data_IF_451969155320
#
_entry.id   IF_451969155320
#
_cell.length_a   1.000
_cell.length_b   1.000
_cell.length_c   1.000
_cell.angle_alpha   90.00
_cell.angle_beta   90.00
_cell.angle_gamma   90.00
#
_symmetry.space_group_name_H-M   'P 1'
#
loop_
_entity.id
_entity.type
_entity.pdbx_description
1 polymer ?
#
# COMPACT_ATOMS: atom_id res chain seq x y z
N UNK A 1 -14.21 -69.54 13.94
CA UNK A 1 -13.36 -68.72 14.05
C UNK A 1 -13.06 -67.44 13.33
N UNK A 2 -14.18 -66.41 12.68
CA UNK A 2 -13.59 -65.49 11.75
C UNK A 2 -12.85 -64.09 12.20
N UNK A 3 -11.89 -64.20 11.95
CA UNK A 3 -10.89 -62.97 12.62
C UNK A 3 -11.30 -61.55 11.96
N UNK A 4 -11.71 -60.23 12.45
CA UNK A 4 -11.69 -58.92 11.74
C UNK A 4 -10.87 -58.17 11.62
N UNK A 5 -10.42 -58.17 10.42
CA UNK A 5 -9.17 -56.88 10.34
C UNK A 5 -10.03 -55.75 10.58
N UNK A 6 -9.47 -54.72 11.22
CA UNK A 6 -9.57 -53.42 11.48
C UNK A 6 -8.96 -52.63 10.96
N UNK A 7 -9.40 -51.92 9.79
CA UNK A 7 -8.29 -50.82 9.00
C UNK A 7 -8.85 -49.75 9.55
N UNK A 8 -7.42 -49.09 10.24
CA UNK A 8 -7.67 -48.52 10.89
C UNK A 8 -7.12 -46.53 9.68
N UNK A 9 -7.73 -46.55 9.35
CA UNK A 9 -7.98 -45.18 8.45
C UNK A 9 -6.86 -43.84 9.25
N UNK A 10 -5.60 -43.71 9.42
CA UNK A 10 -4.82 -42.44 9.57
C UNK A 10 -4.80 -41.33 8.57
N UNK A 11 -6.19 -40.63 9.29
CA UNK A 11 -5.86 -38.84 7.88
C UNK A 11 -4.61 -38.01 8.50
N UNK A 12 -4.13 -38.07 7.44
CA UNK A 12 -3.04 -37.06 7.54
C UNK A 12 -3.68 -35.27 7.04
N UNK A 13 -3.73 -35.06 8.20
CA UNK A 13 -3.69 -33.80 7.82
C UNK A 13 -2.70 -33.16 7.03
N UNK A 14 -2.70 -32.25 5.97
CA UNK A 14 -1.37 -31.55 5.65
C UNK A 14 -2.01 -30.66 5.87
N UNK A 15 -1.10 -29.81 6.78
CA UNK A 15 -1.02 -28.42 7.57
C UNK A 15 -0.41 -27.63 6.29
N UNK A 16 -1.09 -27.02 5.19
CA UNK A 16 -1.29 -25.71 4.09
C UNK A 16 -0.38 -24.81 5.32
N UNK A 17 1.21 -24.72 5.76
CA UNK A 17 1.99 -23.84 5.63
C UNK A 17 1.87 -22.60 4.73
N UNK A 18 1.08 -21.47 4.71
CA UNK A 18 0.99 -20.69 3.36
C UNK A 18 2.85 -19.81 4.07
N UNK A 19 3.18 -19.17 3.03
CA UNK A 19 4.86 -18.37 3.24
C UNK A 19 4.13 -17.20 4.06
N UNK A 20 4.37 -17.61 5.32
CA UNK A 20 4.41 -16.23 6.50
C UNK A 20 5.56 -15.02 5.38
N UNK A 21 5.00 -14.44 4.99
CA UNK A 21 5.72 -13.15 4.20
C UNK A 21 5.84 -12.75 5.21
N UNK A 22 7.59 -12.47 5.27
CA UNK A 22 8.43 -12.03 6.58
C UNK A 22 7.88 -10.41 6.44
N UNK A 23 7.59 -10.03 7.44
CA UNK A 23 7.60 -8.52 7.71
C UNK A 23 8.33 -7.64 7.09
N UNK A 24 7.98 -6.79 6.59
CA UNK A 24 10.25 -6.10 6.49
C UNK A 24 10.83 -5.48 7.72
N UNK A 25 11.96 -6.08 7.54
CA UNK A 25 12.53 -5.37 9.28
C UNK A 25 13.70 -4.72 8.99
N UNK A 26 14.31 -4.37 7.61
CA UNK A 26 14.99 -3.46 7.43
C UNK A 26 15.39 -2.18 7.65
N UNK A 27 14.24 -1.22 7.59
CA UNK A 27 13.69 -0.27 8.45
C UNK A 27 13.00 0.13 9.19
N UNK A 28 13.88 -0.02 10.03
CA UNK A 28 13.36 0.20 11.52
C UNK A 28 12.14 1.21 11.82
N UNK A 29 11.97 2.53 11.27
CA UNK A 29 11.49 3.56 11.40
C UNK A 29 11.03 4.29 10.34
N UNK A 30 10.15 5.32 10.70
CA UNK A 30 9.56 5.97 9.29
C UNK A 30 10.70 7.43 8.83
N UNK A 31 11.80 7.94 10.03
CA UNK A 31 12.70 8.74 9.75
C UNK A 31 13.81 8.05 8.67
N UNK A 32 14.42 6.71 8.93
CA UNK A 32 15.19 6.40 7.92
C UNK A 32 14.89 5.63 6.58
N UNK A 33 13.06 5.33 6.69
CA UNK A 33 12.25 5.27 5.52
C UNK A 33 12.50 6.39 4.32
N UNK A 34 11.93 7.77 5.54
CA UNK A 34 12.03 8.98 4.31
C UNK A 34 13.70 9.08 3.57
N UNK A 35 14.48 9.23 4.86
CA UNK A 35 15.85 9.26 3.75
C UNK A 35 15.94 8.28 2.72
N UNK A 36 15.83 7.06 2.70
CA UNK A 36 16.07 6.27 1.87
C UNK A 36 14.76 6.68 0.31
N UNK A 37 13.36 6.75 1.15
CA UNK A 37 12.53 7.80 0.03
C UNK A 37 12.99 8.44 -1.41
N UNK A 38 13.41 9.13 -0.51
CA UNK A 38 13.73 10.64 -1.49
C UNK A 38 15.63 10.97 -1.56
N UNK A 39 16.09 9.74 -1.18
CA UNK A 39 17.80 9.36 -1.52
C UNK A 39 18.18 8.40 -2.43
N UNK A 40 17.04 7.33 -2.14
CA UNK A 40 17.60 5.99 -3.27
C UNK A 40 16.43 5.87 -3.93
N UNK A 41 14.91 6.01 -3.66
CA UNK A 41 14.17 5.23 -5.04
C UNK A 41 13.73 6.81 -5.55
N UNK A 42 13.94 7.63 -5.11
CA UNK A 42 13.79 9.09 -5.97
C UNK A 42 14.97 10.22 -6.21
N UNK A 43 16.11 9.65 -6.18
CA UNK A 43 17.06 10.65 -6.31
C UNK A 43 17.48 11.29 -7.02
N UNK A 44 16.48 11.19 -8.34
CA UNK A 44 16.69 12.08 -9.41
C UNK A 44 14.92 12.64 -10.08
N UNK A 45 14.31 12.32 -8.73
CA UNK A 45 12.81 12.98 -8.88
C UNK A 45 11.44 11.41 -9.60
N UNK A 46 10.45 11.70 -9.48
CA UNK A 46 9.32 11.08 -10.06
C UNK A 46 8.05 11.92 -10.55
N UNK A 47 7.28 11.29 -10.27
CA UNK A 47 5.62 12.02 -10.09
C UNK A 47 5.08 11.99 -8.88
N UNK A 48 3.97 13.21 -8.57
CA UNK A 48 3.33 12.96 -8.06
C UNK A 48 2.16 11.61 -8.15
N UNK A 49 2.14 10.50 -7.07
CA UNK A 49 0.73 9.75 -7.11
C UNK A 49 -1.08 10.18 -7.61
N UNK A 50 -1.13 10.86 -6.93
CA UNK A 50 -2.72 11.41 -7.11
C UNK A 50 -3.03 12.59 -8.40
N UNK A 51 -1.72 13.42 -8.65
CA UNK A 51 -2.09 14.26 -9.52
C UNK A 51 -1.03 14.47 -10.57
N UNK A 52 -0.37 13.56 -10.59
CA UNK A 52 1.13 13.67 -11.95
C UNK A 52 1.91 14.50 -11.76
N UNK A 53 1.99 15.26 -11.09
CA UNK A 53 3.02 16.77 -10.56
C UNK A 53 4.26 16.09 -10.91
N UNK A 54 5.27 16.54 -11.87
CA UNK A 54 6.96 16.09 -11.95
C UNK A 54 7.74 16.58 -10.76
N UNK A 55 8.46 15.92 -10.19
CA UNK A 55 9.52 16.50 -9.43
C UNK A 55 10.87 16.27 -8.99
N UNK A 56 11.87 16.70 -9.06
CA UNK A 56 13.14 16.79 -9.28
C UNK A 56 13.78 16.75 -7.86
N UNK A 57 13.28 16.81 -6.79
CA UNK A 57 13.62 17.28 -5.31
C UNK A 57 12.39 17.12 -4.03
N UNK A 58 13.20 17.33 -3.61
CA UNK A 58 11.97 16.15 -2.25
C UNK A 58 11.23 16.80 -1.45
N UNK A 59 11.32 18.88 -1.73
CA UNK A 59 10.38 19.64 -1.49
C UNK A 59 9.48 20.16 -1.75
N UNK A 60 9.35 19.87 -3.77
CA UNK A 60 8.26 20.55 -4.48
C UNK A 60 8.67 20.30 -5.61
N UNK A 61 7.41 20.02 -6.61
CA UNK A 61 7.54 19.81 -7.96
C UNK A 61 7.96 20.64 -8.76
N UNK A 62 8.00 20.56 -10.02
CA UNK A 62 8.70 21.80 -11.23
C UNK A 62 8.25 22.82 -11.18
N UNK A 63 7.02 22.47 -10.73
CA UNK A 63 6.11 23.95 -10.53
C UNK A 63 5.87 24.93 -8.95
N UNK A 64 6.55 24.06 -8.73
CA UNK A 64 7.27 24.84 -7.19
C UNK A 64 5.94 24.13 -6.17
N UNK A 65 5.16 23.14 -6.89
CA UNK A 65 4.30 23.04 -5.45
C UNK A 65 4.55 21.83 -4.51
N UNK A 66 4.83 22.40 -3.04
CA UNK A 66 5.05 21.16 -1.94
C UNK A 66 4.57 19.94 -1.79
N UNK A 67 5.63 19.32 -2.12
CA UNK A 67 5.88 17.86 -1.26
C UNK A 67 5.20 17.15 -0.47
N UNK A 68 5.09 16.02 0.04
CA UNK A 68 5.46 15.26 0.89
C UNK A 68 4.85 13.77 0.87
N UNK A 69 5.00 13.44 1.78
CA UNK A 69 5.57 11.51 1.55
C UNK A 69 3.54 11.08 1.60
N UNK A 70 2.88 10.46 0.89
CA UNK A 70 1.89 9.42 1.20
C UNK A 70 2.02 7.99 1.72
N UNK A 71 1.09 7.80 2.92
CA UNK A 71 0.72 6.50 2.90
C UNK A 71 -0.57 6.07 2.33
N UNK A 72 -0.60 5.00 1.43
CA UNK A 72 -1.87 4.95 1.02
C UNK A 72 -2.63 3.64 1.71
N UNK A 73 -2.49 3.03 2.05
CA UNK A 73 -2.93 2.00 3.36
C UNK A 73 -2.72 3.01 4.60
N UNK A 74 -3.57 3.93 4.87
CA UNK A 74 -3.37 5.18 5.70
C UNK A 74 -2.99 4.82 7.54
N UNK A 75 -2.03 5.44 7.96
CA UNK A 75 -1.56 5.51 9.21
C UNK A 75 -2.38 5.20 10.65
N UNK A 76 -3.74 6.17 10.44
CA UNK A 76 -4.23 6.10 11.10
C UNK A 76 -4.99 4.43 11.40
N UNK A 77 -5.50 3.60 10.07
CA UNK A 77 -5.99 2.71 9.80
C UNK A 77 -5.02 1.09 10.61
N UNK A 78 -3.67 1.76 10.30
CA UNK A 78 -2.82 0.58 11.40
C UNK A 78 -3.01 1.19 12.88
N UNK A 79 -2.95 2.66 13.27
CA UNK A 79 -3.42 2.16 14.93
C UNK A 79 -4.51 1.78 15.29
N UNK A 80 -5.68 1.86 14.59
CA UNK A 80 -6.57 1.25 14.68
C UNK A 80 -6.47 -0.50 14.59
N UNK A 81 -5.95 -0.63 13.50
CA UNK A 81 -5.49 -2.24 14.07
C UNK A 81 -5.06 -2.59 15.19
N UNK A 82 -3.98 -1.75 15.25
CA UNK A 82 -3.03 -2.56 16.44
C UNK A 82 -3.40 -1.98 17.49
N UNK A 83 -4.98 -1.01 17.79
CA UNK A 83 -5.08 -0.84 19.39
C UNK A 83 -3.78 0.35 20.15
N UNK A 84 -2.76 0.90 19.50
CA UNK A 84 -1.94 0.80 19.91
C UNK A 84 -2.11 2.54 20.53
N UNK A 85 -3.25 3.19 20.05
CA UNK A 85 -3.31 4.21 20.77
C UNK A 85 -2.63 5.48 19.77
N UNK A 86 -2.75 6.66 20.25
CA UNK A 86 -2.25 8.08 18.59
C UNK A 86 -0.74 7.64 18.37
N UNK A 87 -0.31 8.87 17.63
CA UNK A 87 0.64 8.26 17.12
C UNK A 87 2.05 8.12 16.97
N UNK A 88 2.10 8.96 18.50
CA UNK A 88 3.61 9.26 19.40
C UNK A 88 3.55 7.38 20.39
N UNK A 89 2.28 7.14 21.04
CA UNK A 89 2.16 6.05 21.23
C UNK A 89 2.51 4.86 21.10
N UNK A 90 1.80 4.83 19.39
CA UNK A 90 2.19 3.75 18.42
C UNK A 90 4.03 3.67 18.19
N UNK A 91 4.34 5.01 18.08
CA UNK A 91 6.00 4.94 17.66
C UNK A 91 6.90 4.08 18.71
N UNK A 92 6.38 4.80 20.14
CA UNK A 92 7.15 4.25 21.26
C UNK A 92 6.72 3.10 22.00
N UNK A 93 5.65 2.53 21.68
CA UNK A 93 5.54 1.23 22.29
C UNK A 93 5.10 0.20 21.02
N UNK A 94 4.84 0.36 19.41
CA UNK A 94 4.42 -0.26 18.93
C UNK A 94 5.72 -0.66 17.90
N UNK A 95 6.59 -1.63 18.01
CA UNK A 95 8.03 -1.96 16.74
C UNK A 95 6.71 -2.44 15.22
N UNK A 96 5.47 -3.47 15.85
CA UNK A 96 5.05 -3.40 14.08
C UNK A 96 4.38 -1.98 14.12
N UNK A 97 4.09 -1.15 14.37
CA UNK A 97 3.57 0.12 13.80
C UNK A 97 4.77 0.62 13.09
N UNK A 98 5.94 0.73 13.82
CA UNK A 98 7.32 1.40 12.84
C UNK A 98 7.46 0.53 11.85
N UNK A 99 7.36 -1.10 12.01
CA UNK A 99 7.85 -1.61 10.35
C UNK A 99 6.52 -1.28 9.60
N UNK A 100 5.24 -1.31 9.74
CA UNK A 100 4.23 -0.93 9.42
C UNK A 100 4.80 0.77 8.44
N UNK A 101 4.32 1.53 8.93
CA UNK A 101 4.97 2.62 8.56
C UNK A 101 5.97 3.39 7.89
N UNK A 102 7.12 2.64 8.22
CA UNK A 102 8.13 2.41 7.38
C UNK A 102 8.23 1.70 5.87
N UNK A 103 7.15 0.95 5.40
CA UNK A 103 7.21 0.29 4.74
C UNK A 103 7.34 0.59 3.48
N UNK A 104 8.38 1.07 2.48
CA UNK A 104 8.76 1.57 0.97
C UNK A 104 7.29 1.31 0.38
N UNK A 105 6.92 -0.14 0.06
CA UNK A 105 5.95 -0.41 -0.96
C UNK A 105 4.74 0.37 -0.51
N UNK A 106 4.39 1.07 0.56
CA UNK A 106 2.91 1.67 0.77
C UNK A 106 3.57 3.22 0.57
N UNK A 107 4.66 3.87 0.45
CA UNK A 107 4.67 5.24 0.70
C UNK A 107 4.88 5.70 -0.91
N UNK A 108 4.68 6.81 -1.10
CA UNK A 108 4.49 7.94 -2.56
C UNK A 108 4.67 9.25 -2.68
N UNK A 109 4.86 9.62 -3.34
CA UNK A 109 5.00 11.13 -3.51
C UNK A 109 4.04 11.67 -3.55
N UNK A 110 3.49 12.64 -2.93
CA UNK A 110 2.32 13.49 -2.96
C UNK A 110 2.65 15.08 -3.13
N UNK A 111 1.23 15.85 -3.50
CA UNK A 111 1.48 17.17 -3.21
C UNK A 111 0.56 17.14 -1.75
N UNK A 112 1.46 18.43 -0.88
CA UNK A 112 1.13 18.57 0.40
C UNK A 112 -0.85 18.72 0.26
N UNK A 113 -0.98 19.51 0.12
CA UNK A 113 -2.35 20.12 0.00
C UNK A 113 -3.65 18.70 -0.47
N UNK A 114 -3.21 18.09 -1.35
CA UNK A 114 -4.14 16.75 -1.43
C UNK A 114 -3.81 15.19 -0.87
N UNK A 115 -2.41 15.09 -0.24
CA UNK A 115 -2.51 14.27 0.83
C UNK A 115 -3.24 14.41 1.87
N UNK A 116 -3.42 15.88 2.17
CA UNK A 116 -3.49 16.40 3.43
C UNK A 116 -5.37 16.47 3.02
N UNK A 117 -5.75 16.50 1.94
CA UNK A 117 -7.63 16.44 1.54
C UNK A 117 -7.70 14.96 1.45
N UNK A 118 -6.79 14.25 0.98
CA UNK A 118 -7.71 12.99 1.31
C UNK A 118 -7.05 12.59 2.67
N UNK A 119 -6.28 12.58 3.46
CA UNK A 119 -6.44 12.53 4.97
C UNK A 119 -6.00 10.43 5.23
N UNK A 120 -7.42 10.24 5.60
CA UNK A 120 -7.55 8.81 5.68
C UNK A 120 -8.67 8.40 4.96
N UNK A 121 -9.39 8.89 3.94
CA UNK A 121 -11.02 8.59 3.95
C UNK A 121 -10.38 7.51 2.71
N UNK A 122 -11.29 6.61 2.76
CA UNK A 122 -11.60 5.71 1.69
C UNK A 122 -11.38 5.91 0.15
N UNK A 123 -10.77 4.64 -0.11
CA UNK A 123 -11.29 4.83 -1.91
C UNK A 123 -12.42 4.58 -2.60
N UNK A 124 -13.08 5.44 -3.35
CA UNK A 124 -14.32 5.07 -4.24
C UNK A 124 -14.24 5.44 -5.24
N UNK A 125 -15.47 5.52 -5.83
CA UNK A 125 -16.04 6.50 -7.68
C UNK A 125 -17.20 7.20 -6.85
N UNK A 126 -16.80 8.53 -7.10
CA UNK A 126 -17.36 10.18 -6.85
C UNK A 126 -18.05 10.18 -8.14
N UNK A 127 -19.82 10.14 -8.41
CA UNK A 127 -20.81 10.50 -9.58
C UNK A 127 -20.41 11.59 -10.21
N UNK A 128 -19.76 11.89 -11.27
CA UNK A 128 -19.62 13.12 -11.66
C UNK A 128 -18.21 13.66 -11.67
N UNK A 129 -17.37 14.51 -12.77
CA UNK A 129 -16.25 14.62 -12.55
C UNK A 129 -15.94 16.14 -11.98
N UNK A 130 -15.82 16.56 -10.89
CA UNK A 130 -15.45 17.71 -10.07
C UNK A 130 -14.46 17.37 -9.32
N UNK A 131 -13.08 18.00 -9.78
CA UNK A 131 -11.68 18.01 -9.54
C UNK A 131 -11.65 18.83 -8.18
N UNK A 132 -11.45 18.58 -7.25
CA UNK A 132 -11.49 19.83 -6.24
C UNK A 132 -9.91 20.75 -6.45
N UNK A 133 -9.11 20.73 -7.38
CA UNK A 133 -8.19 21.45 -7.62
C UNK A 133 -7.65 21.60 -9.18
N UNK A 134 -8.40 22.43 -9.55
CA UNK A 134 -8.01 22.51 -11.27
C UNK A 134 -7.03 22.15 -11.91
N UNK A 135 -5.64 21.65 -11.03
CA UNK A 135 -4.64 20.76 -11.90
C UNK A 135 -4.41 19.73 -11.58
N UNK A 136 -5.06 19.02 -10.52
CA UNK A 136 -5.38 17.76 -10.55
C UNK A 136 -7.05 16.97 -10.22
N UNK A 137 -6.82 15.85 -11.58
CA UNK A 137 -7.80 14.61 -11.67
C UNK A 137 -7.59 14.00 -10.31
N UNK A 138 -8.63 14.46 -9.46
CA UNK A 138 -8.86 14.24 -7.92
C UNK A 138 -10.03 14.57 -7.13
N UNK A 139 -11.04 14.18 -7.10
CA UNK A 139 -12.16 13.87 -6.21
C UNK A 139 -12.40 13.90 -4.63
N UNK A 140 -12.57 14.35 -4.14
CA UNK A 140 -12.81 14.30 -2.61
C UNK A 140 -14.71 14.30 -2.32
N UNK A 141 -15.13 13.75 -1.45
CA UNK A 141 -16.22 13.68 -1.04
C UNK A 141 -16.05 13.44 0.39
N UNK A 142 -17.19 13.71 1.65
CA UNK A 142 -16.99 13.95 2.57
C UNK A 142 -16.41 12.32 3.45
N UNK A 143 -16.48 11.10 2.64
CA UNK A 143 -15.80 9.84 3.11
C UNK A 143 -15.20 9.37 2.29
N UNK A 144 -14.89 9.97 0.97
CA UNK A 144 -14.18 8.91 -0.12
C UNK A 144 -13.23 9.79 -1.12
N UNK A 145 -12.42 9.30 -1.15
CA UNK A 145 -11.30 10.33 -2.38
C UNK A 145 -11.01 9.29 -3.94
N UNK A 146 -11.52 9.95 -4.52
CA UNK A 146 -11.00 9.12 -5.59
C UNK A 146 -9.55 10.17 -6.57
N UNK A 147 -8.82 9.15 -6.51
CA UNK A 147 -7.85 9.42 -7.50
C UNK A 147 -8.00 9.47 -8.69
N UNK A 148 -7.51 10.18 -9.82
CA UNK A 148 -7.15 9.78 -11.20
C UNK A 148 -7.14 8.47 -11.52
N UNK A 149 -7.26 8.34 -12.34
CA UNK A 149 -7.30 6.50 -13.27
C UNK A 149 -6.25 6.02 -13.34
N UNK A 150 -4.90 6.40 -13.71
CA UNK A 150 -3.61 6.34 -13.80
C UNK A 150 -2.77 5.62 -12.32
N UNK A 151 -3.87 6.34 -11.37
CA UNK A 151 -2.82 5.98 -10.12
C UNK A 151 -3.81 4.77 -9.53
N UNK A 152 -4.62 4.49 -9.85
CA UNK A 152 -5.43 3.48 -9.58
C UNK A 152 -5.06 1.95 -8.99
N UNK A 153 -4.59 1.86 -10.19
CA UNK A 153 -3.71 0.13 -9.60
C UNK A 153 -2.60 0.34 -8.73
N UNK A 154 -1.63 1.81 -8.84
CA UNK A 154 -0.93 1.62 -8.01
C UNK A 154 -0.81 1.22 -6.51
N UNK A 155 -2.21 2.13 -5.75
CA UNK A 155 -3.12 2.27 -5.29
C UNK A 155 -3.50 0.87 -4.69
N UNK A 156 -4.04 -0.14 -5.26
CA UNK A 156 -4.59 -1.60 -5.31
C UNK A 156 -3.38 -2.36 -5.11
N UNK A 157 -2.54 -2.49 -5.42
CA UNK A 157 -1.20 -3.08 -4.95
C UNK A 157 -0.63 -2.45 -3.84
N UNK A 158 -0.52 -1.63 -3.92
CA UNK A 158 -0.27 -1.14 -2.34
C UNK A 158 -0.85 -1.52 -1.47
N UNK A 159 -2.05 -1.72 -1.42
CA UNK A 159 -3.09 -1.75 -0.01
C UNK A 159 -3.17 -2.99 -0.29
N UNK A 160 -3.17 -3.91 -1.28
CA UNK A 160 -3.43 -5.52 -1.35
C UNK A 160 -2.18 -5.78 -0.60
N UNK A 161 -0.69 -5.82 -1.18
CA UNK A 161 0.25 -5.88 -0.16
C UNK A 161 0.58 -5.79 1.39
N UNK A 162 -0.20 -4.10 2.11
CA UNK A 162 -0.10 -3.85 3.21
C UNK A 162 -1.26 -5.29 3.87
N UNK A 163 -1.88 -5.62 2.84
CA UNK A 163 -3.29 -6.59 3.41
C UNK A 163 -2.39 -7.69 3.51
N UNK A 164 -1.59 -8.51 2.98
CA UNK A 164 -0.85 -9.76 2.83
C UNK A 164 0.14 -9.64 3.45
N UNK A 165 1.37 -8.54 3.73
CA UNK A 165 2.32 -8.48 4.19
C UNK A 165 2.55 -8.41 5.69
N UNK A 166 0.98 -7.54 6.33
CA UNK A 166 1.15 -7.13 7.82
C UNK A 166 -0.64 -7.58 8.23
N UNK A 167 -1.42 -8.24 7.76
CA UNK A 167 -2.43 -8.99 8.16
C UNK A 167 -3.84 -8.23 8.16
N UNK A 168 -3.58 -6.29 7.37
CA UNK A 168 -4.06 -5.35 7.64
C UNK A 168 -5.98 -5.44 7.09
N UNK A 169 -6.63 -5.06 7.90
CA UNK A 169 -7.86 -5.10 7.39
C UNK A 169 -8.37 -4.50 5.80
N UNK A 170 -9.10 -4.76 5.02
CA UNK A 170 -9.70 -4.26 3.80
C UNK A 170 -10.81 -4.75 3.91
N UNK A 171 -12.29 -3.97 3.74
CA UNK A 171 -13.30 -3.77 3.70
C UNK A 171 -13.58 -4.34 2.39
N UNK A 172 -14.52 -5.71 1.80
CA UNK A 172 -14.73 -6.62 0.99
C UNK A 172 -15.46 -5.02 -0.34
N UNK A 173 -15.84 -4.24 0.04
CA UNK A 173 -16.63 -3.25 -1.23
C UNK A 173 -15.34 -2.78 -1.30
N UNK A 174 -14.77 -2.06 -0.49
CA UNK A 174 -13.27 -1.58 -0.81
C UNK A 174 -12.42 -2.36 -2.27
N UNK A 175 -12.40 -3.75 -1.53
CA UNK A 175 -11.62 -4.59 -1.86
C UNK A 175 -11.64 -5.25 -3.33
N UNK A 176 -13.15 -5.16 -3.81
CA UNK A 176 -13.99 -5.75 -5.14
C UNK A 176 -13.54 -4.53 -5.99
N UNK A 177 -13.30 -3.09 -5.20
CA UNK A 177 -13.29 -1.84 -6.31
C UNK A 177 -11.65 -1.97 -6.67
N UNK A 178 -10.94 -2.11 -5.48
CA UNK A 178 -8.98 -2.46 -5.61
C UNK A 178 -9.09 -3.58 -6.59
N UNK A 179 -9.99 -4.82 -6.85
CA UNK A 179 -9.78 -5.71 -7.40
C UNK A 179 -9.91 -5.09 -9.52
N UNK A 180 -11.05 -4.50 -9.46
CA UNK A 180 -11.29 -3.66 -10.72
C UNK A 180 -9.94 -2.34 -11.46
N UNK A 181 -9.69 -2.27 -10.65
CA UNK A 181 -8.63 -0.82 -10.26
C UNK A 181 -7.46 -1.29 -10.93
N UNK A 182 -7.04 -2.59 -9.91
CA UNK A 182 -5.83 -3.12 -10.75
C UNK A 182 -5.73 -4.01 -12.31
N UNK A 183 -7.19 -4.74 -12.60
CA UNK A 183 -7.42 -5.04 -13.89
C UNK A 183 -7.28 -3.86 -14.83
N UNK A 184 -7.47 -2.52 -14.45
CA UNK A 184 -7.60 -1.16 -15.42
C UNK A 184 -6.73 -0.67 -15.27
N UNK A 185 -5.80 -0.35 -14.47
CA UNK A 185 -4.38 -0.17 -14.19
C UNK A 185 -3.35 -1.27 -14.00
N UNK A 186 -2.69 -1.91 -15.25
CA UNK A 186 -1.99 -2.55 -14.94
C UNK A 186 -0.20 -2.31 -14.72
N UNK A 187 0.09 -3.22 -13.75
CA UNK A 187 1.83 -2.70 -13.20
C UNK A 187 2.55 -1.84 -14.43
N UNK A 188 3.14 -0.38 -14.15
CA UNK A 188 3.89 0.56 -15.11
C UNK A 188 5.14 0.20 -15.36
N UNK A 189 6.38 0.09 -16.12
CA UNK A 189 7.72 -0.18 -16.32
C UNK A 189 8.70 0.81 -14.98
N UNK A 190 7.70 1.79 -14.46
CA UNK A 190 8.27 2.33 -13.33
C UNK A 190 7.61 2.11 -12.01
N UNK A 191 6.44 1.11 -11.77
CA UNK A 191 6.48 0.71 -10.90
C UNK A 191 7.11 -0.79 -10.78
N UNK A 192 7.34 -1.03 -11.67
CA UNK A 192 8.69 -2.53 -11.58
C UNK A 192 9.70 -1.99 -11.31
N UNK A 193 10.17 -1.29 -11.70
CA UNK A 193 11.73 -0.69 -11.44
C UNK A 193 12.16 -0.18 -10.39
N UNK A 194 10.77 0.54 -9.55
CA UNK A 194 10.21 0.99 -8.08
C UNK A 194 10.60 -0.49 -6.98
N UNK A 195 9.64 -1.26 -7.58
CA UNK A 195 9.90 -2.84 -6.45
C UNK A 195 11.27 -3.65 -6.78
N UNK A 196 12.03 -3.26 -7.91
CA UNK A 196 13.51 -3.52 -7.71
C UNK A 196 14.02 -3.07 -6.07
N UNK A 197 14.44 -1.73 -6.65
CA UNK A 197 14.89 -1.05 -5.61
C UNK A 197 14.29 -0.89 -4.43
N UNK A 198 12.72 -1.34 -3.67
CA UNK A 198 12.75 -1.50 -2.71
C UNK A 198 13.12 -2.55 -2.20
N UNK A 199 13.14 -3.78 -2.86
CA UNK A 199 13.17 -5.18 -2.50
C UNK A 199 15.18 -4.95 -2.14
N UNK A 200 16.20 -4.17 -2.89
CA UNK A 200 17.27 -3.76 -2.63
C UNK A 200 17.48 -3.42 -1.21
N UNK A 201 16.30 -2.69 -0.92
CA UNK A 201 16.59 -1.20 0.41
C UNK A 201 15.75 -2.17 1.65
N UNK A 202 15.19 -2.88 1.39
CA UNK A 202 13.98 -3.29 2.68
C UNK A 202 13.63 -4.64 2.71
N UNK A 203 14.31 -5.51 1.47
CA UNK A 203 14.55 -6.85 1.25
C UNK A 203 12.69 -7.99 1.36
N UNK A 204 11.88 -6.77 1.10
CA UNK A 204 10.81 -7.44 1.09
C UNK A 204 10.48 -6.95 -0.14
N UNK A 205 9.61 -7.74 -1.27
CA UNK A 205 8.92 -7.12 -2.69
C UNK A 205 7.63 -7.23 -3.01
N UNK A 206 7.13 -7.17 -3.44
CA UNK A 206 5.25 -6.65 -3.19
C UNK A 206 4.84 -7.69 -5.06
N UNK A 207 4.71 -8.90 -4.58
CA UNK A 207 4.35 -9.76 -5.34
C UNK A 207 3.18 -9.47 -6.14
N UNK A 208 2.07 -8.46 -6.01
CA UNK A 208 1.26 -8.16 -7.23
C UNK A 208 1.60 -6.86 -8.26
N UNK A 209 2.55 -6.59 -7.71
CA UNK A 209 3.17 -5.89 -9.11
C UNK A 209 3.90 -6.45 -10.13
N UNK A 210 4.38 -7.82 -9.62
CA UNK A 210 5.13 -8.77 -10.70
C UNK A 210 3.32 -10.00 -11.46
N UNK A 211 2.95 -10.11 -10.21
CA UNK A 211 1.88 -11.02 -10.59
C UNK A 211 0.91 -10.58 -10.26
N UNK A 212 0.08 -9.38 -11.03
CA UNK A 212 -1.10 -8.93 -10.64
C UNK A 212 -2.58 -9.14 -10.40
N UNK A 213 -2.47 -10.40 -11.31
CA UNK A 213 -3.61 -11.34 -10.98
C UNK A 213 -3.66 -12.04 -10.07
N UNK A 214 -2.67 -12.51 -9.10
CA UNK A 214 -2.38 -12.61 -7.69
C UNK A 214 -3.90 -12.18 -7.10
N UNK A 215 -4.25 -11.21 -7.06
CA UNK A 215 -4.69 -10.41 -6.26
C UNK A 215 -6.21 -11.08 -6.48
N UNK A 216 -6.40 -11.64 -7.66
CA UNK A 216 -8.15 -11.84 -7.68
C UNK A 216 -8.12 -13.14 -6.88
N UNK A 217 -7.20 -13.91 -6.52
CA UNK A 217 -7.20 -14.79 -5.32
C UNK A 217 -7.32 -14.78 -4.18
N UNK A 218 -7.45 -13.88 -3.63
CA UNK A 218 -7.47 -13.14 -2.46
C UNK A 218 -9.03 -13.09 -1.88
N UNK A 219 -9.23 -12.96 -0.61
CA UNK A 219 -10.89 -13.55 -0.09
C UNK A 219 -10.59 -11.89 1.05
N UNK A 220 -11.98 -12.22 1.27
CA UNK A 220 -12.02 -10.89 1.88
C UNK A 220 -13.48 -10.80 2.37
#
# INVERSE_FOLDING_TARGET
MKRAFIITCIAIAVLFSHPILADQTQIPNYQTAKQKFWGDIYPYGSWTLYCGKKFTNRSETEDGMPLSIEHVYPRSWMRDHLECGNHDQCQDNSERYRLMESDLHNMYGALRNVNSSRGDAPYGIIPEENWRYDYCDYERAPNIAEPRPIARGNIARSIFYMHVEYGLPVDSDLASLLKQWNRDDPPSCHEMRRNNWIEELQGTRNPFIDHPKKIEDLQF
#
